data_IF_955196549263
#
_entry.id   IF_955196549263
#
_cell.length_a   1.000
_cell.length_b   1.000
_cell.length_c   1.000
_cell.angle_alpha   90.00
_cell.angle_beta   90.00
_cell.angle_gamma   90.00
#
_symmetry.space_group_name_H-M   'P 1'
#
loop_
_entity.id
_entity.type
_entity.pdbx_description
1 polymer ?
#
# COMPACT_ATOMS: atom_id res chain seq x y z
N UNK A 1 1.43 10.54 -26.83
CA UNK A 1 -0.42 9.94 -26.94
C UNK A 1 -0.73 11.54 -26.18
N UNK A 2 -1.97 11.14 -25.98
CA UNK A 2 -3.33 12.09 -25.48
C UNK A 2 -3.46 12.11 -23.75
N UNK A 3 -2.40 10.78 -23.61
CA UNK A 3 -2.64 10.59 -21.82
C UNK A 3 -1.21 10.33 -21.11
N UNK A 4 -0.40 10.54 -21.53
CA UNK A 4 0.70 10.94 -20.94
C UNK A 4 1.31 10.89 -19.83
N UNK A 5 1.40 11.76 -19.66
CA UNK A 5 1.30 12.71 -17.85
C UNK A 5 -0.06 12.41 -16.93
N UNK A 6 -1.45 12.00 -17.58
CA UNK A 6 -2.43 12.19 -17.09
C UNK A 6 -3.19 10.91 -16.89
N UNK A 7 -2.39 9.71 -16.42
CA UNK A 7 -2.56 8.24 -16.26
C UNK A 7 -1.35 7.84 -15.82
N UNK A 8 -2.27 6.83 -14.93
CA UNK A 8 -0.92 5.68 -13.86
C UNK A 8 -1.72 4.56 -14.16
N UNK A 9 -0.89 3.79 -14.51
CA UNK A 9 -1.66 1.78 -14.78
C UNK A 9 -0.56 1.06 -13.91
N UNK A 10 -0.57 -0.19 -13.47
CA UNK A 10 -0.51 -1.02 -12.42
C UNK A 10 -0.95 -2.25 -13.25
N UNK A 11 -0.62 -3.34 -13.98
CA UNK A 11 -1.16 -4.23 -14.33
C UNK A 11 -2.53 -4.40 -15.26
N UNK A 12 -3.73 -4.47 -14.39
CA UNK A 12 -5.08 -4.53 -15.34
C UNK A 12 -5.61 -3.04 -14.54
N UNK A 13 -4.77 -2.38 -13.32
CA UNK A 13 -5.82 -1.76 -12.66
C UNK A 13 -4.82 0.32 -13.59
N UNK A 14 -6.01 0.89 -13.51
CA UNK A 14 -5.26 1.79 -14.33
C UNK A 14 -6.21 3.54 -13.37
N UNK A 15 -5.54 4.42 -13.43
CA UNK A 15 -6.33 5.47 -12.90
C UNK A 15 -6.21 6.35 -14.15
N UNK A 16 -7.23 7.18 -14.75
CA UNK A 16 -7.24 8.60 -16.53
C UNK A 16 -7.36 9.36 -15.50
N UNK A 17 -6.89 10.68 -15.77
CA UNK A 17 -7.71 12.03 -16.23
C UNK A 17 -7.85 12.11 -17.10
N UNK A 18 -8.65 12.42 -17.59
CA UNK A 18 -10.05 12.74 -18.77
C UNK A 18 -10.96 13.72 -19.13
N UNK A 19 -11.14 14.33 -19.62
CA UNK A 19 -11.77 15.51 -19.95
C UNK A 19 -13.42 14.43 -20.01
N UNK A 20 -14.46 14.81 -19.60
CA UNK A 20 -15.84 13.87 -19.77
C UNK A 20 -15.95 13.62 -21.29
N UNK A 21 -15.85 14.78 -21.98
CA UNK A 21 -16.11 14.47 -24.00
C UNK A 21 -15.34 13.41 -24.05
N UNK A 22 -14.05 12.75 -23.48
CA UNK A 22 -13.38 12.27 -24.49
C UNK A 22 -13.32 10.44 -23.44
N UNK A 23 -14.29 10.43 -22.35
CA UNK A 23 -14.38 9.14 -21.79
C UNK A 23 -14.59 7.78 -22.05
N UNK A 24 -15.69 7.86 -23.63
CA UNK A 24 -16.43 7.05 -24.25
C UNK A 24 -15.26 6.57 -25.04
N UNK A 25 -14.56 7.96 -26.14
CA UNK A 25 -13.82 7.32 -26.59
C UNK A 25 -12.22 6.81 -25.79
N UNK A 26 -12.17 6.84 -24.40
CA UNK A 26 -11.17 5.96 -24.17
C UNK A 26 -11.45 4.80 -23.62
N UNK A 27 -12.67 4.15 -23.34
CA UNK A 27 -12.76 3.20 -23.54
C UNK A 27 -13.48 2.59 -24.85
N UNK A 28 -13.49 3.06 -26.13
CA UNK A 28 -13.58 1.93 -26.77
C UNK A 28 -12.57 2.23 -27.89
N UNK A 29 -11.30 3.00 -27.09
CA UNK A 29 -9.45 2.83 -27.92
C UNK A 29 -9.05 1.43 -26.80
N UNK A 30 -9.16 1.18 -25.62
CA UNK A 30 -9.11 -0.16 -25.08
C UNK A 30 -9.91 -1.10 -25.61
N UNK A 31 -11.35 -0.91 -25.76
CA UNK A 31 -11.68 -1.95 -26.79
C UNK A 31 -11.17 -2.59 -28.22
N UNK A 32 -10.69 -1.62 -28.88
CA UNK A 32 -9.98 -1.82 -30.41
C UNK A 32 -8.87 -2.40 -30.00
N UNK A 33 -8.12 -2.38 -28.50
CA UNK A 33 -6.92 -2.96 -28.63
C UNK A 33 -6.84 -4.36 -27.67
N UNK A 34 -8.40 -4.96 -27.85
CA UNK A 34 -8.52 -6.10 -27.17
C UNK A 34 -9.12 -6.35 -25.74
N UNK A 35 -8.53 -4.83 -25.16
CA UNK A 35 -9.29 -5.15 -23.55
C UNK A 35 -10.08 -5.50 -23.41
N UNK A 36 -10.80 -5.75 -22.68
CA UNK A 36 -12.00 -6.28 -21.65
C UNK A 36 -11.72 -5.50 -20.68
N UNK A 37 -13.11 -4.11 -20.50
CA UNK A 37 -12.99 -3.14 -19.31
C UNK A 37 -14.52 -3.94 -18.33
N UNK A 38 -13.80 -3.80 -17.12
CA UNK A 38 -15.22 -4.25 -16.10
C UNK A 38 -15.78 -3.25 -15.66
N UNK A 39 -16.77 -2.67 -16.36
CA UNK A 39 -17.46 -1.50 -16.19
C UNK A 39 -18.16 -1.27 -14.61
N UNK A 40 -18.63 -2.67 -13.90
CA UNK A 40 -18.83 -2.73 -12.87
C UNK A 40 -17.71 -1.99 -11.31
N UNK A 41 -16.74 -2.80 -11.88
CA UNK A 41 -15.40 -1.83 -10.81
C UNK A 41 -14.80 -0.58 -11.85
N UNK A 42 -15.29 -0.04 -12.93
CA UNK A 42 -14.81 1.42 -13.39
C UNK A 42 -15.68 2.30 -12.80
N UNK A 43 -14.84 2.73 -11.75
CA UNK A 43 -15.76 4.34 -11.03
C UNK A 43 -15.02 5.53 -11.77
N UNK A 44 -16.22 6.42 -11.83
CA UNK A 44 -15.79 8.00 -12.77
C UNK A 44 -15.79 8.56 -11.32
N UNK A 45 -14.88 9.49 -11.15
CA UNK A 45 -14.83 10.58 -10.30
C UNK A 45 -15.09 12.19 -11.01
N UNK A 46 -15.68 13.17 -10.72
CA UNK A 46 -16.02 14.45 -10.90
C UNK A 46 -15.25 15.01 -9.99
N UNK A 47 -14.77 15.17 -9.04
CA UNK A 47 -14.28 15.80 -7.69
C UNK A 47 -12.85 15.91 -7.30
N UNK A 48 -11.80 15.53 -8.30
CA UNK A 48 -10.65 15.61 -8.30
C UNK A 48 -10.31 14.23 -7.44
N UNK A 49 -10.73 13.05 -6.68
CA UNK A 49 -10.94 11.94 -6.07
C UNK A 49 -10.64 10.78 -6.95
N UNK A 50 -10.03 10.00 -6.45
CA UNK A 50 -9.87 8.41 -6.79
C UNK A 50 -9.78 7.21 -5.85
N UNK A 51 -10.35 6.54 -5.90
CA UNK A 51 -9.98 5.02 -5.61
C UNK A 51 -8.68 4.74 -6.67
N UNK A 52 -7.97 3.94 -6.24
CA UNK A 52 -6.78 3.48 -6.84
C UNK A 52 -5.88 2.53 -6.29
N UNK A 53 -5.66 1.46 -6.60
CA UNK A 53 -4.75 0.03 -5.60
C UNK A 53 -5.01 0.67 -4.36
N UNK A 54 -6.75 0.26 -4.02
CA UNK A 54 -7.08 0.29 -2.40
C UNK A 54 -6.59 1.53 -1.76
N UNK A 55 -6.57 2.48 -2.21
CA UNK A 55 -6.29 3.43 -1.73
C UNK A 55 -7.43 5.08 -2.39
N UNK A 56 -7.73 5.75 -1.27
CA UNK A 56 -8.47 7.03 -1.41
C UNK A 56 -7.53 7.60 -1.36
N UNK A 57 -7.43 8.57 -2.60
CA UNK A 57 -7.23 10.03 -2.78
C UNK A 57 -8.23 10.93 -3.22
N UNK A 58 -7.62 12.21 -1.91
CA UNK A 58 -8.71 13.39 -2.33
C UNK A 58 -7.70 14.77 -2.24
N UNK A 59 -7.89 15.99 -2.10
CA UNK A 59 -7.26 16.96 -1.75
C UNK A 59 -7.26 17.44 -0.64
N UNK A 60 -8.48 17.00 0.32
CA UNK A 60 -9.09 16.66 2.04
C UNK A 60 -7.39 16.31 2.78
N UNK A 61 -6.70 15.24 2.01
CA UNK A 61 -5.80 14.02 2.32
C UNK A 61 -4.47 13.97 1.69
N UNK A 62 -3.69 15.73 1.56
CA UNK A 62 -2.44 15.88 1.72
C UNK A 62 -1.44 14.82 2.18
N UNK A 63 -0.26 14.17 0.90
CA UNK A 63 0.53 13.34 1.81
C UNK A 63 1.31 14.12 3.29
N UNK A 64 1.77 13.25 4.30
CA UNK A 64 2.73 13.50 4.97
C UNK A 64 4.01 14.76 5.08
N UNK A 65 4.16 14.78 3.94
CA UNK A 65 5.73 15.70 3.44
C UNK A 65 4.65 17.01 2.44
N UNK A 66 3.84 16.84 2.37
CA UNK A 66 2.60 17.55 1.89
C UNK A 66 2.82 18.19 0.47
N UNK A 67 3.56 17.07 -0.38
CA UNK A 67 4.01 17.47 -1.65
C UNK A 67 2.88 16.89 -2.71
N UNK A 68 2.15 16.56 -2.22
CA UNK A 68 1.08 15.33 -3.26
C UNK A 68 -0.11 14.79 -2.34
N UNK A 69 -1.33 14.00 -2.73
CA UNK A 69 -1.86 13.72 -2.20
C UNK A 69 -1.32 11.87 -1.05
N UNK A 70 -1.81 11.90 -0.32
CA UNK A 70 -1.69 10.94 0.41
C UNK A 70 -2.93 10.15 0.49
N UNK A 71 -2.54 8.94 -0.40
CA UNK A 71 -3.03 7.66 -0.72
C UNK A 71 -3.81 6.44 0.82
N UNK A 72 -4.76 7.13 1.39
CA UNK A 72 -5.45 7.02 2.68
C UNK A 72 -6.06 5.25 2.47
N UNK A 73 -5.69 4.52 2.86
CA UNK A 73 -5.83 2.57 3.36
C UNK A 73 -6.69 2.94 4.18
N UNK A 74 -7.96 1.79 4.08
CA UNK A 74 -8.89 1.25 5.02
C UNK A 74 -7.96 1.11 6.10
N UNK A 75 -8.53 1.29 8.10
CA UNK A 75 -7.84 0.93 8.72
C UNK A 75 -8.66 -0.61 9.22
N UNK A 76 -9.90 -0.74 8.87
CA UNK A 76 -10.49 -2.12 8.87
C UNK A 76 -9.82 -2.89 7.64
N UNK A 77 -9.47 -2.52 6.56
CA UNK A 77 -9.06 -3.75 5.77
C UNK A 77 -7.73 -3.81 6.54
N UNK A 78 -6.78 -2.89 6.74
CA UNK A 78 -5.43 -3.28 7.62
C UNK A 78 -5.67 -4.23 8.43
N UNK A 79 -6.71 -3.83 9.78
CA UNK A 79 -7.14 -4.83 10.70
C UNK A 79 -7.30 -6.26 10.33
N UNK A 80 -8.03 -6.42 9.35
CA UNK A 80 -8.49 -7.83 8.76
C UNK A 80 -7.24 -8.09 8.63
N UNK A 81 -6.22 -7.58 7.49
CA UNK A 81 -4.77 -8.44 7.00
C UNK A 81 -4.03 -8.30 8.57
N UNK A 82 -4.15 -8.00 9.38
CA UNK A 82 -3.21 -7.86 10.58
C UNK A 82 -3.44 -9.37 11.47
N UNK A 83 -4.81 -9.47 11.40
CA UNK A 83 -5.28 -10.97 12.15
C UNK A 83 -5.20 -11.97 11.27
N UNK A 84 -5.38 -11.99 9.78
CA UNK A 84 -5.55 -12.99 9.16
C UNK A 84 -4.64 -13.29 8.00
N UNK A 85 -4.02 -14.31 8.23
CA UNK A 85 -3.03 -14.57 6.70
C UNK A 85 -3.90 -14.72 5.56
N UNK A 86 -3.80 -13.76 4.18
CA UNK A 86 -4.75 -14.49 2.81
C UNK A 86 -4.39 -15.47 2.53
N UNK A 87 -2.93 -15.72 2.60
CA UNK A 87 -2.19 -17.22 2.04
C UNK A 87 -1.37 -17.70 3.53
N UNK A 88 -1.29 -18.76 3.74
CA UNK A 88 -0.04 -19.52 4.66
C UNK A 88 1.52 -19.28 3.96
N UNK A 89 1.99 -19.03 4.55
CA UNK A 89 3.28 -18.81 4.75
C UNK A 89 4.15 -19.29 5.73
N UNK A 90 5.50 -19.90 4.89
CA UNK A 90 5.73 -20.94 5.40
C UNK A 90 7.38 -20.07 5.83
N UNK A 91 7.03 -19.55 7.08
CA UNK A 91 8.66 -18.42 7.47
C UNK A 91 9.23 -19.01 8.05
N UNK A 92 9.14 -20.50 8.29
CA UNK A 92 10.44 -20.99 9.17
C UNK A 92 11.68 -21.71 7.74
N UNK A 93 10.81 -21.70 6.98
CA UNK A 93 11.63 -21.87 5.93
C UNK A 93 12.35 -20.89 5.30
N UNK A 94 11.85 -19.96 5.87
CA UNK A 94 12.44 -18.64 5.03
C UNK A 94 13.73 -17.97 6.42
N UNK A 95 13.81 -19.20 7.39
CA UNK A 95 14.82 -18.28 8.24
C UNK A 95 14.44 -17.03 8.83
N UNK A 96 13.14 -17.39 8.99
CA UNK A 96 12.41 -16.08 9.95
C UNK A 96 12.00 -16.64 11.33
N UNK A 97 11.87 -16.52 12.68
CA UNK A 97 11.06 -16.74 13.36
C UNK A 97 9.88 -16.24 13.52
N UNK A 98 8.80 -17.04 13.87
CA UNK A 98 6.93 -16.26 13.62
C UNK A 98 6.64 -15.36 14.50
N UNK A 99 7.41 -14.92 15.54
CA UNK A 99 7.41 -13.37 16.32
C UNK A 99 7.55 -12.49 15.63
N UNK A 100 9.17 -12.76 14.84
CA UNK A 100 9.91 -11.59 13.61
C UNK A 100 8.56 -11.32 12.74
N UNK A 101 8.18 -12.19 12.05
CA UNK A 101 7.83 -12.34 10.70
C UNK A 101 6.28 -11.93 11.25
N UNK A 102 5.77 -12.15 12.03
CA UNK A 102 4.45 -11.46 12.47
C UNK A 102 4.17 -9.95 12.67
N UNK A 103 5.61 -9.32 14.05
CA UNK A 103 5.87 -8.25 13.78
C UNK A 103 6.18 -7.69 12.81
N UNK A 104 7.16 -7.80 11.68
CA UNK A 104 7.46 -7.42 10.64
C UNK A 104 6.93 -6.98 9.62
N UNK A 105 5.89 -8.00 9.42
CA UNK A 105 4.27 -7.89 8.95
C UNK A 105 3.52 -6.83 8.80
N UNK A 106 3.49 -6.45 10.14
CA UNK A 106 2.29 -5.79 10.78
C UNK A 106 2.57 -4.71 10.73
N UNK A 107 4.07 -3.96 10.96
CA UNK A 107 4.67 -2.94 10.72
C UNK A 107 4.58 -2.29 9.02
N UNK A 108 4.87 -3.68 8.18
CA UNK A 108 4.44 -3.23 6.82
C UNK A 108 2.95 -3.06 6.47
N UNK A 109 2.04 -3.76 7.02
CA UNK A 109 0.80 -3.34 6.92
C UNK A 109 -0.13 -1.58 7.72
N UNK A 110 0.77 -1.75 8.58
CA UNK A 110 0.74 -0.09 9.38
C UNK A 110 1.28 0.67 8.16
N UNK A 111 2.36 0.48 8.00
CA UNK A 111 3.14 1.42 6.95
C UNK A 111 2.19 1.89 5.51
N UNK A 112 1.07 1.30 5.28
CA UNK A 112 0.10 1.27 4.08
C UNK A 112 -0.59 2.63 4.75
N UNK A 113 -0.90 2.44 6.19
CA UNK A 113 -2.15 3.69 6.47
C UNK A 113 -1.59 4.48 6.77
N UNK A 114 -0.02 4.98 6.76
CA UNK A 114 0.51 6.11 6.83
C UNK A 114 0.05 7.67 6.79
N UNK A 115 -0.76 7.61 5.96
CA UNK A 115 -1.60 8.60 5.23
C UNK A 115 -2.87 9.29 5.63
N UNK A 116 -3.56 7.77 6.43
CA UNK A 116 -4.52 7.80 7.04
C UNK A 116 -5.02 8.93 8.44
N UNK A 117 -6.10 9.46 8.88
CA UNK A 117 -6.01 10.68 10.08
C UNK A 117 -5.59 10.19 11.25
N UNK A 118 -6.52 8.95 11.26
CA UNK A 118 -5.97 8.45 12.95
C UNK A 118 -5.06 7.35 12.80
N UNK A 119 -4.24 7.76 11.49
CA UNK A 119 -2.68 6.44 11.83
C UNK A 119 -2.27 6.23 13.08
N UNK A 120 -2.03 7.33 13.48
CA UNK A 120 -0.81 7.23 15.05
C UNK A 120 -1.65 6.72 16.21
N UNK A 121 -2.88 6.67 16.37
CA UNK A 121 -4.24 5.85 16.90
C UNK A 121 -3.94 4.78 16.95
N UNK A 122 -4.48 4.20 15.91
CA UNK A 122 -4.30 2.85 15.22
C UNK A 122 -3.04 1.81 15.46
N UNK A 123 -1.54 2.64 15.34
CA UNK A 123 -0.35 2.20 15.50
C UNK A 123 -0.36 1.83 17.36
N UNK A 124 -0.90 3.24 17.68
CA UNK A 124 -1.04 2.63 19.26
C UNK A 124 -1.64 1.45 19.82
N UNK A 125 -3.22 1.71 19.16
CA UNK A 125 -4.18 0.86 19.23
C UNK A 125 -3.49 -0.84 18.91
N UNK A 126 -2.98 -1.21 18.07
CA UNK A 126 -2.25 -2.42 17.70
C UNK A 126 -0.69 -2.76 18.88
N UNK A 127 -0.29 -1.62 18.55
CA UNK A 127 0.78 -1.90 19.33
C UNK A 127 0.82 -2.53 20.96
N UNK A 128 -0.56 -1.77 21.71
CA UNK A 128 -0.87 -2.23 22.50
C UNK A 128 -1.58 -3.47 23.14
N UNK A 129 -2.22 -4.34 22.04
CA UNK A 129 -2.46 -5.26 21.63
C UNK A 129 -1.59 -6.38 21.33
N UNK A 130 -0.53 -6.15 21.15
CA UNK A 130 0.62 -6.70 20.48
C UNK A 130 1.25 -7.98 22.04
N UNK A 131 1.96 -8.78 22.64
CA UNK A 131 2.31 -9.40 23.35
C UNK A 131 4.13 -9.23 23.49
N UNK A 132 4.42 -8.71 22.58
CA UNK A 132 5.81 -7.85 22.60
C UNK A 132 5.81 -6.95 21.89
N UNK A 133 4.82 -5.83 21.91
CA UNK A 133 5.19 -4.66 21.21
C UNK A 133 5.56 -4.67 20.03
N UNK A 134 5.46 -4.85 18.92
CA UNK A 134 5.79 -5.32 17.65
C UNK A 134 7.11 -5.52 17.72
N UNK A 135 7.59 -5.94 18.47
CA UNK A 135 9.40 -6.36 18.73
C UNK A 135 9.43 -7.04 17.54
N UNK A 136 10.90 -6.76 16.99
CA UNK A 136 11.85 -8.12 16.06
C UNK A 136 13.01 -7.75 16.36
N UNK A 137 13.77 -8.94 15.82
CA UNK A 137 15.31 -9.49 16.24
C UNK A 137 16.11 -8.47 14.51
N UNK A 138 17.21 -8.21 14.82
CA UNK A 138 17.92 -7.69 13.83
C UNK A 138 18.11 -8.78 12.88
N UNK A 139 18.26 -9.96 13.16
CA UNK A 139 18.25 -11.47 12.21
C UNK A 139 16.78 -11.88 11.31
N UNK A 140 16.11 -11.49 12.24
CA UNK A 140 14.62 -11.76 11.70
C UNK A 140 14.31 -10.38 10.37
N UNK A 141 14.48 -9.35 10.80
CA UNK A 141 14.80 -8.16 9.88
C UNK A 141 15.65 -8.77 8.70
N UNK A 142 16.56 -8.91 8.92
CA UNK A 142 17.80 -9.35 7.64
C UNK A 142 17.07 -10.14 6.63
N UNK A 143 16.36 -11.25 7.49
CA UNK A 143 15.83 -12.64 6.93
C UNK A 143 15.04 -12.10 5.96
N UNK A 144 13.83 -11.31 6.64
CA UNK A 144 12.63 -11.00 6.20
C UNK A 144 12.77 -10.14 4.69
N UNK A 145 13.83 -8.73 4.98
CA UNK A 145 14.27 -8.35 3.57
C UNK A 145 14.90 -8.95 2.46
N UNK A 146 15.30 -10.36 2.74
CA UNK A 146 15.93 -10.76 1.76
C UNK A 146 14.75 -12.04 1.46
N UNK A 147 13.78 -12.16 1.85
CA UNK A 147 12.48 -13.03 1.77
C UNK A 147 11.52 -11.63 0.46
N UNK A 148 11.55 -10.95 1.04
CA UNK A 148 10.95 -9.95 0.21
C UNK A 148 11.81 -9.26 -1.06
N UNK A 149 13.46 -9.26 -1.31
CA UNK A 149 13.65 -9.04 -2.70
C UNK A 149 13.69 -10.11 -3.31
N UNK A 150 13.70 -11.39 -3.15
CA UNK A 150 13.84 -12.55 -3.90
C UNK A 150 12.33 -12.60 -4.74
N UNK A 151 11.32 -12.13 -3.98
CA UNK A 151 10.08 -11.88 -4.62
C UNK A 151 9.87 -10.45 -5.15
N UNK A 152 10.33 -9.56 -5.10
CA UNK A 152 10.59 -8.31 -5.74
C UNK A 152 11.06 -8.09 -7.02
N UNK A 153 11.63 -9.14 -7.57
CA UNK A 153 11.83 -9.46 -8.94
C UNK A 153 10.81 -8.54 -9.95
N UNK A 154 9.30 -8.86 -9.16
CA UNK A 154 7.97 -8.64 -10.01
C UNK A 154 8.16 -7.24 -9.71
N UNK A 155 8.71 -6.27 -9.33
CA UNK A 155 8.28 -4.97 -9.77
C UNK A 155 7.38 -3.86 -8.39
N UNK A 156 7.51 -5.16 -7.60
CA UNK A 156 6.23 -4.61 -6.27
C UNK A 156 6.45 -3.54 -5.05
N UNK A 157 7.54 -3.13 -5.26
CA UNK A 157 8.58 -1.90 -4.77
C UNK A 157 9.32 -1.05 -5.20
N UNK A 158 8.48 0.28 -6.01
CA UNK A 158 9.43 1.49 -6.33
C UNK A 158 9.16 2.25 -5.55
N UNK A 159 8.61 2.02 -4.44
CA UNK A 159 8.66 3.35 -3.51
C UNK A 159 10.11 3.54 -2.75
N UNK A 160 10.37 4.75 -2.65
CA UNK A 160 11.33 5.39 -2.48
C UNK A 160 11.79 5.07 -0.93
N UNK A 161 10.94 4.87 -0.22
CA UNK A 161 11.16 4.99 1.03
C UNK A 161 11.69 3.33 1.56
N UNK A 162 11.82 2.56 0.71
CA UNK A 162 12.78 1.19 0.41
C UNK A 162 14.56 1.68 0.48
N UNK A 163 14.59 2.68 -0.08
CA UNK A 163 16.01 3.33 -0.57
C UNK A 163 16.60 3.82 0.78
N UNK A 164 15.85 4.25 1.79
CA UNK A 164 15.97 4.57 2.88
C UNK A 164 15.83 3.68 4.24
N UNK A 165 15.58 2.31 4.10
CA UNK A 165 15.15 1.40 4.86
C UNK A 165 14.19 1.28 5.68
N UNK A 166 14.16 0.34 6.22
CA UNK A 166 13.31 -0.01 7.08
C UNK A 166 13.09 0.83 8.67
N UNK A 167 13.96 1.73 9.12
CA UNK A 167 14.20 2.51 9.80
C UNK A 167 13.36 4.22 9.18
N UNK A 168 13.14 4.12 7.90
CA UNK A 168 12.21 5.27 7.59
C UNK A 168 11.25 5.44 7.33
N UNK A 169 10.60 3.93 7.96
CA UNK A 169 9.01 3.81 8.14
C UNK A 169 8.62 4.67 9.32
N UNK A 170 7.43 5.51 9.01
CA UNK A 170 6.62 6.38 10.02
C UNK A 170 6.61 5.77 10.86
N UNK A 171 5.42 4.34 10.82
CA UNK A 171 5.36 3.52 11.54
C UNK A 171 6.59 3.18 12.92
N UNK A 172 7.69 2.68 12.06
CA UNK A 172 9.10 2.41 12.72
C UNK A 172 9.47 3.45 13.78
N UNK A 173 9.40 4.95 13.24
CA UNK A 173 9.51 6.29 13.95
C UNK A 173 8.69 6.39 14.91
N UNK A 174 7.64 5.95 14.69
CA UNK A 174 6.71 6.06 16.21
C UNK A 174 6.37 5.15 17.00
N UNK A 175 7.03 3.89 16.62
CA UNK A 175 6.64 2.82 17.93
C UNK A 175 8.26 3.43 18.66
N UNK A 176 9.31 3.73 18.26
CA UNK A 176 10.14 4.10 18.86
C UNK A 176 10.20 5.29 19.76
N UNK A 177 9.19 5.97 19.69
CA UNK A 177 8.62 7.17 20.27
C UNK A 177 7.92 6.62 21.75
N UNK A 178 7.22 5.24 21.53
CA UNK A 178 6.85 4.77 22.64
C UNK A 178 7.38 4.13 24.14
#
# INVERSE_FOLDING_TARGET
GKFGARCQVQGDDGVYIVRESDRDSLFESFRRAGLQINEDKSETYENSEALYLQRYYSPDYPSRDNIGLGGVYSLYRALNRIKYLERWTDFEKMGIEGSDFFSLRTIMILENCKHHPAFEEFVKFIHSGDKKGLAFSQQGLKAFSNSLQSKARVGLFNDNSFKEGFSAFETVKLLNSF
#
